data_IF_112650372732
#
_entry.id   IF_112650372732
#
_cell.length_a   1.000
_cell.length_b   1.000
_cell.length_c   1.000
_cell.angle_alpha   90.00
_cell.angle_beta   90.00
_cell.angle_gamma   90.00
#
_symmetry.space_group_name_H-M   'P 1'
#
loop_
_entity.id
_entity.type
_entity.pdbx_description
1 polymer ?
#
# COMPACT_ATOMS: atom_id res chain seq x y z
N UNK A 1 0.60 -14.12 -29.25
CA UNK A 1 0.75 -14.01 -27.81
C UNK A 1 1.24 -12.96 -27.59
N UNK A 2 1.05 -11.73 -26.95
CA UNK A 2 1.82 -10.81 -26.85
C UNK A 2 2.73 -11.09 -25.62
N UNK A 3 3.92 -10.63 -25.66
CA UNK A 3 4.80 -11.05 -25.00
C UNK A 3 4.76 -10.39 -23.53
N UNK A 4 4.55 -10.99 -22.25
CA UNK A 4 3.80 -10.35 -21.22
C UNK A 4 5.40 -9.31 -20.22
N UNK A 5 5.09 -8.16 -19.91
CA UNK A 5 6.16 -7.72 -19.53
C UNK A 5 5.81 -6.86 -18.01
N UNK A 6 5.87 -7.74 -16.99
CA UNK A 6 5.67 -6.86 -15.83
C UNK A 6 6.01 -5.85 -16.05
N UNK A 7 4.61 -4.91 -14.92
CA UNK A 7 4.42 -3.86 -15.00
C UNK A 7 5.07 -2.96 -13.18
N UNK A 8 5.74 -2.35 -13.67
CA UNK A 8 6.19 -1.98 -11.34
C UNK A 8 5.63 -0.95 -11.28
N UNK A 9 5.38 -0.17 -10.24
CA UNK A 9 5.09 0.96 -10.15
C UNK A 9 5.63 1.60 -8.77
N UNK A 10 5.70 2.90 -8.13
CA UNK A 10 6.12 3.26 -7.27
C UNK A 10 4.69 4.20 -6.29
N UNK A 11 4.21 3.39 -5.15
CA UNK A 11 3.41 4.35 -4.57
C UNK A 11 4.38 4.42 -3.03
N UNK A 12 3.73 5.53 -2.60
CA UNK A 12 3.83 6.13 -1.45
C UNK A 12 2.76 6.22 -0.54
N UNK A 13 3.08 5.85 0.64
CA UNK A 13 1.53 6.36 1.82
C UNK A 13 2.42 7.26 3.25
N UNK A 14 1.43 7.95 4.27
CA UNK A 14 2.03 8.17 5.03
C UNK A 14 1.97 7.46 6.05
N UNK A 15 3.06 6.70 6.58
CA UNK A 15 2.76 5.94 7.78
C UNK A 15 2.07 6.39 9.10
N UNK A 16 1.72 5.51 9.88
CA UNK A 16 1.22 5.72 11.16
C UNK A 16 1.92 6.74 12.11
N UNK A 17 3.52 6.24 12.18
CA UNK A 17 4.43 7.14 12.84
C UNK A 17 4.82 8.05 12.79
N UNK A 18 4.31 9.12 11.60
CA UNK A 18 4.26 10.44 11.57
C UNK A 18 3.10 11.21 11.71
N UNK A 19 2.66 10.60 12.80
CA UNK A 19 1.49 11.30 13.14
C UNK A 19 1.48 11.60 14.71
N UNK A 20 1.01 12.78 14.89
CA UNK A 20 1.25 13.36 16.36
C UNK A 20 0.34 11.90 17.52
N UNK A 21 -0.22 10.80 17.37
CA UNK A 21 -1.56 10.37 17.83
C UNK A 21 -0.51 8.85 17.94
N UNK A 22 0.64 8.76 17.26
CA UNK A 22 1.04 7.20 17.00
C UNK A 22 1.69 7.14 18.71
N UNK A 23 2.12 7.97 19.30
CA UNK A 23 3.16 7.76 20.35
C UNK A 23 2.07 7.25 21.68
N UNK A 24 0.96 7.57 21.49
CA UNK A 24 -0.42 7.18 22.11
C UNK A 24 -1.17 5.84 22.18
N UNK A 25 -1.40 5.61 20.32
CA UNK A 25 -1.80 4.41 20.05
C UNK A 25 -0.92 2.97 20.57
N UNK A 26 0.81 3.40 20.09
CA UNK A 26 1.92 2.54 20.45
C UNK A 26 1.92 2.16 22.22
N UNK A 27 1.63 3.20 22.50
CA UNK A 27 1.89 3.20 23.61
C UNK A 27 0.59 2.17 25.22
N UNK A 28 -0.59 2.41 24.00
CA UNK A 28 -1.64 1.53 24.44
C UNK A 28 -1.84 0.15 23.71
N UNK A 29 -1.01 0.08 22.54
CA UNK A 29 -0.88 -1.34 21.68
C UNK A 29 0.39 -1.47 21.30
N UNK A 30 1.71 -2.30 21.20
CA UNK A 30 3.01 -1.96 21.60
C UNK A 30 3.09 -2.55 20.03
N UNK A 31 2.08 -3.54 19.70
CA UNK A 31 2.14 -4.60 18.75
C UNK A 31 2.31 -4.19 17.48
N UNK A 32 1.48 -3.05 17.41
CA UNK A 32 0.97 -2.00 15.75
C UNK A 32 2.57 -1.79 15.37
N UNK A 33 2.97 -2.19 13.97
CA UNK A 33 3.90 -1.47 13.99
C UNK A 33 3.83 -0.04 13.58
N UNK A 34 4.72 0.53 13.25
CA UNK A 34 5.10 2.07 13.01
C UNK A 34 4.96 2.58 11.70
N UNK A 35 5.46 1.81 11.03
CA UNK A 35 5.06 1.84 9.13
C UNK A 35 3.63 1.45 8.87
N UNK A 36 2.45 1.16 9.60
CA UNK A 36 1.47 0.75 8.73
C UNK A 36 0.46 2.02 7.86
N UNK A 37 -0.40 2.03 7.36
CA UNK A 37 -1.39 3.20 7.15
C UNK A 37 -1.87 3.42 8.17
N UNK A 38 -2.24 4.75 8.87
CA UNK A 38 -2.68 5.06 10.00
C UNK A 38 -4.84 5.36 9.42
N UNK A 39 -5.13 4.92 8.83
CA UNK A 39 -6.67 4.76 8.36
C UNK A 39 -7.29 4.29 8.65
N UNK A 40 -8.75 4.35 9.27
CA UNK A 40 -9.27 3.26 9.70
C UNK A 40 -9.75 2.60 9.07
N UNK A 41 -9.14 2.34 7.83
CA UNK A 41 -9.16 1.28 6.47
C UNK A 41 -7.93 1.16 6.20
N UNK A 42 -7.23 0.54 6.85
CA UNK A 42 -5.82 0.35 6.54
C UNK A 42 -5.52 0.14 4.55
N UNK A 43 -4.97 0.95 4.55
CA UNK A 43 -4.60 0.89 2.82
C UNK A 43 -3.27 1.63 2.21
N UNK A 44 -2.73 0.68 1.91
CA UNK A 44 -2.69 -0.59 1.67
C UNK A 44 -2.88 -1.40 2.95
N UNK A 45 -3.00 -2.48 3.40
CA UNK A 45 -3.52 -3.62 4.38
C UNK A 45 -1.74 -4.18 4.66
N UNK A 46 -1.36 -4.06 5.09
CA UNK A 46 0.33 -4.30 4.92
C UNK A 46 0.46 -5.47 6.09
N UNK A 47 -0.34 -5.48 6.83
CA UNK A 47 -0.63 -6.34 8.11
C UNK A 47 -1.28 -7.66 7.73
N UNK A 48 -1.47 -7.69 6.72
CA UNK A 48 -2.79 -8.77 6.25
C UNK A 48 -1.62 -9.92 5.67
N UNK A 49 -1.41 -11.29 5.57
CA UNK A 49 -0.99 -12.03 5.51
C UNK A 49 -0.67 -12.40 3.38
N UNK A 50 -2.13 -11.87 3.02
CA UNK A 50 -2.06 -11.39 1.65
C UNK A 50 -2.82 -9.76 1.68
N UNK A 51 -1.90 -9.02 1.30
CA UNK A 51 -1.85 -7.35 1.80
C UNK A 51 -2.97 -7.63 0.44
N UNK A 52 -3.57 -6.29 0.72
CA UNK A 52 -4.61 -5.82 -0.29
C UNK A 52 -4.15 -4.08 -0.75
N UNK A 53 -5.09 -3.68 -1.92
CA UNK A 53 -4.86 -2.70 -2.48
C UNK A 53 -6.17 -2.54 -3.05
N UNK A 54 -6.69 -1.27 -2.55
CA UNK A 54 -8.24 -0.75 -3.20
C UNK A 54 -8.33 1.05 -3.47
N UNK A 55 -9.15 0.69 -4.19
CA UNK A 55 -9.73 2.44 -4.78
C UNK A 55 -9.89 3.31 -3.44
N UNK A 56 -9.79 3.21 -1.82
CA UNK A 56 -10.94 3.92 -0.86
C UNK A 56 -9.57 4.95 -0.77
N UNK A 57 -8.24 5.28 -0.64
CA UNK A 57 -7.51 6.53 -0.50
C UNK A 57 -7.19 7.27 -1.73
N UNK A 58 -7.49 6.57 -2.96
CA UNK A 58 -6.99 7.01 -4.16
C UNK A 58 -8.19 7.41 -5.37
N UNK A 59 -9.05 6.81 -4.87
CA UNK A 59 -10.13 6.90 -6.17
C UNK A 59 -9.82 5.84 -7.23
N UNK A 60 -10.29 6.79 -8.51
CA UNK A 60 -10.14 6.14 -9.67
C UNK A 60 -8.49 5.94 -10.05
N UNK A 61 -7.68 6.80 -9.82
CA UNK A 61 -6.42 7.21 -9.51
C UNK A 61 -5.02 5.86 -9.79
N UNK A 62 -4.88 4.99 -8.94
CA UNK A 62 -4.12 3.79 -9.03
C UNK A 62 -4.89 2.20 -9.23
N UNK A 63 -5.33 1.72 -8.14
CA UNK A 63 -5.89 0.60 -7.91
C UNK A 63 -6.82 0.35 -9.47
N UNK A 64 -7.66 0.97 -9.52
CA UNK A 64 -7.98 0.97 -11.18
C UNK A 64 -7.51 0.26 -12.28
N UNK A 65 -6.13 0.83 -12.67
CA UNK A 65 -5.34 0.51 -13.39
C UNK A 65 -4.28 -0.52 -13.14
N UNK A 66 -4.20 -1.18 -11.93
CA UNK A 66 -3.53 -2.28 -11.34
C UNK A 66 -4.11 -3.58 -12.00
N UNK A 67 -3.23 -4.39 -12.95
CA UNK A 67 -3.34 -5.57 -13.30
C UNK A 67 -3.06 -7.23 -12.45
N UNK A 68 -3.18 -8.34 -13.14
CA UNK A 68 -2.62 -9.45 -12.63
C UNK A 68 -1.14 -9.38 -13.03
N UNK A 69 0.19 -9.72 -12.09
CA UNK A 69 1.64 -9.28 -12.51
C UNK A 69 2.10 -8.63 -11.84
N UNK A 70 0.90 -7.06 -11.64
CA UNK A 70 1.98 -5.97 -11.87
C UNK A 70 2.85 -6.18 -10.83
N UNK A 71 3.87 -5.35 -10.23
CA UNK A 71 4.90 -5.27 -8.72
C UNK A 71 4.26 -3.82 -8.42
N UNK A 72 4.06 -3.50 -7.51
CA UNK A 72 3.73 -2.42 -6.45
C UNK A 72 4.85 -1.87 -5.16
N UNK A 73 5.54 -1.09 -5.25
CA UNK A 73 6.54 -1.03 -4.19
C UNK A 73 5.99 0.21 -3.68
N UNK A 74 5.85 0.10 -2.39
CA UNK A 74 5.34 1.51 -1.22
C UNK A 74 6.20 1.81 -0.13
N UNK A 75 6.46 3.07 -0.48
CA UNK A 75 7.60 3.83 0.20
C UNK A 75 6.66 5.01 1.23
N UNK A 76 7.61 4.83 2.18
CA UNK A 76 6.93 6.33 2.92
C UNK A 76 7.03 7.54 2.32
N UNK A 77 6.35 8.27 2.59
CA UNK A 77 6.61 9.62 1.90
C UNK A 77 7.44 10.20 2.77
N UNK A 78 7.82 11.24 2.55
CA UNK A 78 9.01 11.99 2.86
C UNK A 78 9.02 12.27 4.29
N UNK A 79 9.97 12.47 5.22
CA UNK A 79 9.29 13.00 6.17
C UNK A 79 10.60 12.47 7.55
N UNK A 80 10.46 12.85 8.81
CA UNK A 80 11.27 12.34 9.72
C UNK A 80 10.68 11.20 10.39
N UNK A 81 11.70 9.85 10.23
CA UNK A 81 10.70 9.01 10.94
C UNK A 81 11.79 8.33 12.04
N UNK A 82 11.27 7.93 13.23
CA UNK A 82 11.85 6.92 14.63
C UNK A 82 13.20 8.28 14.92
N UNK A 83 14.57 7.58 15.15
CA UNK A 83 15.05 8.59 15.47
C UNK A 83 15.96 9.35 14.33
N UNK A 84 16.02 9.59 13.20
CA UNK A 84 16.48 9.89 11.84
C UNK A 84 15.75 11.62 12.12
N UNK A 85 16.78 12.52 12.08
CA UNK A 85 16.20 13.81 12.39
C UNK A 85 15.77 14.37 10.57
N UNK A 86 16.70 13.60 9.77
CA UNK A 86 16.66 14.50 8.48
C UNK A 86 15.35 13.54 7.80
N UNK A 87 15.03 14.71 7.16
CA UNK A 87 13.95 14.03 6.21
C UNK A 87 14.57 12.82 4.92
N UNK A 88 13.83 11.77 4.92
CA UNK A 88 13.92 10.62 4.19
C UNK A 88 12.77 10.03 3.80
N UNK A 89 12.98 8.56 2.87
CA UNK A 89 11.81 7.77 2.40
C UNK A 89 12.46 6.60 3.32
N UNK A 90 11.43 5.40 3.04
CA UNK A 90 11.78 4.35 3.45
C UNK A 90 10.70 3.05 2.67
N UNK A 91 11.97 2.32 2.01
CA UNK A 91 11.26 0.98 1.17
C UNK A 91 10.50 0.33 2.00
N UNK A 92 8.77 -0.02 2.35
CA UNK A 92 8.13 -0.67 3.54
C UNK A 92 7.42 -1.84 2.88
N UNK A 93 7.11 -2.32 1.68
CA UNK A 93 6.77 -3.53 1.10
C UNK A 93 6.93 -3.25 -0.31
N UNK A 94 7.00 -4.56 -0.79
CA UNK A 94 6.83 -4.81 -2.51
C UNK A 94 5.85 -5.69 -2.51
N UNK A 95 4.58 -5.14 -3.44
CA UNK A 95 3.64 -6.40 -3.51
C UNK A 95 3.12 -6.48 -4.76
N UNK A 96 3.22 -7.86 -4.98
CA UNK A 96 2.96 -8.53 -6.64
C UNK A 96 1.22 -8.74 -6.43
N UNK A 97 0.49 -8.42 -7.50
CA UNK A 97 -1.11 -8.19 -7.73
C UNK A 97 -1.07 -9.44 -8.10
N UNK A 98 -2.11 -10.71 -7.14
CA UNK A 98 -2.24 -11.90 -7.44
C UNK A 98 -3.82 -12.05 -8.12
N UNK A 99 -4.74 -11.30 -7.49
CA UNK A 99 -5.84 -11.31 -7.89
C UNK A 99 -6.48 -10.23 -7.84
N UNK A 100 -7.87 -9.99 -8.78
CA UNK A 100 -8.48 -8.03 -9.20
C UNK A 100 -9.77 -9.33 -8.69
N UNK A 101 -10.20 -8.16 -8.15
CA UNK A 101 -12.41 -8.43 -7.75
C UNK A 101 -12.88 -7.21 -8.53
N UNK A 102 -14.20 -7.69 -8.77
CA UNK A 102 -15.12 -6.37 -9.37
C UNK A 102 -15.39 -5.68 -8.44
N UNK A 103 -15.72 -6.40 -6.74
CA UNK A 103 -15.96 -6.34 -5.67
C UNK A 103 -15.28 -6.54 -4.69
N UNK A 104 -16.05 -5.85 -3.12
CA UNK A 104 -15.44 -6.56 -1.91
C UNK A 104 -16.17 -7.66 -1.78
N UNK A 105 -17.23 -7.61 -2.35
CA UNK A 105 -17.66 -8.95 -1.78
C UNK A 105 -17.30 -10.50 -2.69
N UNK A 106 -17.08 -10.02 -4.03
CA UNK A 106 -15.95 -11.22 -4.58
C UNK A 106 -14.77 -11.34 -3.75
N UNK A 107 -13.95 -10.17 -3.34
CA UNK A 107 -13.02 -10.17 -2.63
C UNK A 107 -13.03 -11.45 -1.10
N UNK A 108 -14.51 -10.76 -0.37
CA UNK A 108 -14.62 -11.57 0.90
C UNK A 108 -14.76 -12.91 0.31
N UNK A 109 -15.57 -13.87 -0.94
CA UNK A 109 -15.95 -15.14 -0.95
C UNK A 109 -14.37 -15.73 -1.34
N UNK A 110 -13.26 -14.90 -2.00
CA UNK A 110 -12.09 -15.45 -2.07
C UNK A 110 -11.34 -15.79 -1.45
N UNK A 111 -11.26 -14.92 -0.03
CA UNK A 111 -10.47 -14.74 1.13
C UNK A 111 -11.19 -15.70 2.45
N UNK A 112 -12.26 -15.89 2.00
CA UNK A 112 -13.04 -16.71 3.09
C UNK A 112 -12.93 -18.22 2.33
N UNK A 113 -12.78 -18.40 1.09
CA UNK A 113 -12.29 -20.08 0.84
C UNK A 113 -10.78 -20.70 0.73
N UNK A 114 -9.86 -19.46 1.20
CA UNK A 114 -8.64 -19.91 1.42
C UNK A 114 -8.49 -19.73 3.17
N UNK A 115 -9.56 -19.62 3.74
CA UNK A 115 -9.65 -19.74 5.08
C UNK A 115 -8.95 -18.34 5.65
N UNK A 116 -8.98 -17.28 4.97
CA UNK A 116 -8.24 -16.36 5.95
C UNK A 116 -8.97 -15.32 6.24
N UNK A 117 -8.68 -14.30 7.03
CA UNK A 117 -9.18 -13.04 7.98
C UNK A 117 -10.00 -12.03 6.36
N UNK A 118 -10.47 -11.37 6.43
CA UNK A 118 -10.34 -9.78 5.64
C UNK A 118 -9.31 -8.83 6.11
N UNK A 119 -8.77 -8.42 5.17
CA UNK A 119 -8.21 -6.92 5.34
C UNK A 119 -8.77 -5.84 5.48
N UNK A 120 -8.46 -4.68 5.92
CA UNK A 120 -9.51 -4.14 6.60
C UNK A 120 -9.55 -3.01 6.13
N UNK A 121 -9.55 -2.56 4.60
CA UNK A 121 -9.96 -2.28 3.70
C UNK A 121 -11.07 -2.95 2.71
N UNK A 122 -10.96 -4.16 2.75
CA UNK A 122 -12.04 -4.95 2.48
C UNK A 122 -13.50 -4.18 3.10
N UNK A 123 -14.19 -3.34 2.67
CA UNK A 123 -15.84 -2.73 2.94
C UNK A 123 -16.95 -4.10 2.65
N UNK A 124 -16.92 -4.51 3.60
CA UNK A 124 -18.01 -5.41 3.80
C UNK A 124 -18.60 -5.99 4.82
N UNK A 125 -19.88 -6.06 4.88
CA UNK A 125 -20.59 -6.46 6.24
C UNK A 125 -19.87 -7.26 7.25
N UNK A 126 -19.68 -7.01 8.59
CA UNK A 126 -19.01 -7.69 9.52
C UNK A 126 -17.62 -7.68 9.68
N UNK A 127 -17.04 -6.82 8.62
CA UNK A 127 -15.46 -6.26 8.36
C UNK A 127 -15.87 -4.80 9.05
N UNK A 128 -15.71 -4.52 10.37
CA UNK A 128 -15.41 -3.12 10.75
C UNK A 128 -14.24 -2.29 10.56
N UNK A 129 -14.59 -0.78 10.97
CA UNK A 129 -13.69 -0.24 10.53
C UNK A 129 -12.46 -0.62 11.80
N UNK A 130 -11.09 0.03 11.93
CA UNK A 130 -10.65 0.61 13.27
C UNK A 130 -11.15 1.30 13.86
N UNK A 131 -11.06 1.56 15.21
CA UNK A 131 -11.51 3.03 16.31
C UNK A 131 -10.91 3.84 16.51
N UNK A 132 -11.07 5.04 16.47
CA UNK A 132 -10.71 5.79 16.43
C UNK A 132 -9.05 6.22 17.49
N UNK A 133 -8.55 5.31 18.18
CA UNK A 133 -7.39 5.27 19.36
C UNK A 133 -6.83 4.66 18.62
N UNK A 134 -7.11 3.30 17.80
CA UNK A 134 -6.43 2.61 16.84
C UNK A 134 -6.14 3.29 15.48
N UNK A 135 -6.32 4.83 14.72
CA UNK A 135 -6.14 5.53 13.58
C UNK A 135 -5.14 6.17 14.11
N UNK A 136 -4.76 6.99 12.73
CA UNK A 136 -3.91 8.28 13.03
C UNK A 136 -4.68 9.93 13.52
N UNK A 137 -6.23 9.71 13.94
CA UNK A 137 -7.06 10.31 14.27
C UNK A 137 -6.85 12.00 13.58
N UNK A 138 -6.49 12.08 12.35
CA UNK A 138 -6.37 12.95 11.28
C UNK A 138 -6.73 13.10 9.76
N UNK A 139 -7.96 12.65 9.74
CA UNK A 139 -8.57 12.11 8.14
C UNK A 139 -8.53 13.54 7.36
N UNK A 140 -8.22 13.16 5.77
CA UNK A 140 -8.57 14.35 5.04
C UNK A 140 -10.02 14.78 5.10
N UNK A 141 -9.65 15.88 5.45
CA UNK A 141 -11.09 16.87 5.41
C UNK A 141 -11.77 17.34 4.59
N UNK A 142 -13.01 17.10 3.96
CA UNK A 142 -13.57 17.72 2.94
C UNK A 142 -13.41 19.20 2.82
N UNK A 143 -13.30 19.67 1.47
CA UNK A 143 -12.80 20.75 0.89
C UNK A 143 -14.89 21.48 1.15
N UNK A 144 -15.63 20.81 1.41
CA UNK A 144 -17.18 21.16 1.24
C UNK A 144 -17.55 20.28 2.19
N UNK A 145 -17.93 20.26 3.27
CA UNK A 145 -18.65 18.83 3.64
C UNK A 145 -18.60 19.16 5.50
N UNK A 146 -19.21 18.41 6.00
CA UNK A 146 -18.61 17.98 7.64
C UNK A 146 -17.93 17.92 7.74
N UNK A 147 -16.97 18.23 9.12
CA UNK A 147 -15.73 17.64 9.64
C UNK A 147 -15.98 16.64 10.00
N UNK A 148 -14.39 15.71 9.49
CA UNK A 148 -14.79 14.39 10.00
C UNK A 148 -13.70 14.36 11.19
N UNK A 149 -14.63 13.68 12.40
CA UNK A 149 -14.67 13.81 13.97
C UNK A 149 -14.50 12.51 13.88
N UNK A 150 -14.90 11.46 13.58
CA UNK A 150 -15.33 10.17 14.04
C UNK A 150 -15.06 8.97 12.98
N UNK A 151 -14.85 7.76 13.51
CA UNK A 151 -14.53 6.86 12.33
C UNK A 151 -15.47 6.58 11.61
N UNK A 152 -17.04 6.65 12.11
CA UNK A 152 -17.99 6.66 11.65
C UNK A 152 -18.29 7.51 10.49
N UNK A 153 -18.05 8.73 10.63
CA UNK A 153 -18.11 9.86 9.66
C UNK A 153 -16.63 9.44 8.89
N UNK A 154 -15.27 9.06 8.89
CA UNK A 154 -14.34 8.84 7.96
C UNK A 154 -15.03 7.52 7.08
N UNK A 155 -15.36 6.31 7.97
CA UNK A 155 -15.82 5.24 6.87
C UNK A 155 -16.69 5.63 5.88
N UNK A 156 -17.73 6.41 6.50
CA UNK A 156 -19.25 6.77 5.47
C UNK A 156 -18.33 7.06 4.01
N UNK A 157 -17.48 8.09 4.48
CA UNK A 157 -16.90 8.84 2.74
C UNK A 157 -15.86 7.79 2.30
N UNK A 158 -15.12 6.63 2.62
CA UNK A 158 -14.89 5.69 2.28
C UNK A 158 -15.92 4.42 1.32
N UNK A 159 -17.06 4.45 2.44
CA UNK A 159 -18.28 3.74 1.67
C UNK A 159 -18.75 4.42 0.38
N UNK A 160 -19.13 5.97 -0.06
CA UNK A 160 -18.78 6.23 -0.93
C UNK A 160 -17.80 6.69 -2.37
N UNK A 161 -16.65 6.52 -1.69
CA UNK A 161 -15.65 5.96 -2.81
C UNK A 161 -15.68 4.47 -3.04
N UNK A 162 -16.15 3.95 -2.44
CA UNK A 162 -15.98 2.42 -2.94
C UNK A 162 -17.29 2.10 -3.82
N UNK A 163 -18.58 2.84 -3.53
CA UNK A 163 -19.85 2.82 -4.42
C UNK A 163 -19.26 3.43 -5.63
N UNK A 164 -18.25 3.92 -6.03
CA UNK A 164 -18.06 4.41 -7.06
C UNK A 164 -17.06 3.73 -7.89
N UNK A 165 -16.24 2.86 -7.36
CA UNK A 165 -14.78 2.57 -7.34
C UNK A 165 -14.85 1.17 -6.69
N UNK A 166 -14.84 -0.17 -6.89
CA UNK A 166 -15.30 -1.47 -6.71
C UNK A 166 -13.86 -1.87 -6.74
N UNK A 167 -13.14 -1.69 -7.32
CA UNK A 167 -12.03 -2.77 -7.50
C UNK A 167 -11.13 -2.61 -6.05
N UNK A 168 -10.70 -4.36 -6.26
CA UNK A 168 -10.32 -4.72 -5.22
C UNK A 168 -9.00 -5.58 -5.40
N UNK A 169 -7.59 -5.48 -5.14
CA UNK A 169 -6.78 -6.50 -5.26
C UNK A 169 -6.51 -6.91 -4.12
N UNK A 170 -6.10 -8.71 -4.36
CA UNK A 170 -4.87 -9.09 -3.07
C UNK A 170 -4.20 -9.42 -4.03
N UNK A 171 -2.76 -8.60 -3.08
CA UNK A 171 -1.62 -9.53 -3.15
C UNK A 171 -0.88 -10.12 -2.96
N UNK A 172 0.61 -11.09 -3.01
CA UNK A 172 1.09 -11.24 -2.66
C UNK A 172 2.29 -10.57 -1.79
N UNK A 173 2.74 -10.42 -1.11
CA UNK A 173 4.13 -9.54 -0.41
C UNK A 173 5.35 -10.22 -0.45
N UNK A 174 5.89 -9.64 -1.34
CA UNK A 174 7.30 -9.92 -1.96
C UNK A 174 8.80 -9.49 -0.66
N UNK A 175 7.82 -8.80 -0.55
CA UNK A 175 9.09 -8.19 0.71
C UNK A 175 7.45 -6.81 1.77
N UNK A 176 8.14 -7.10 2.77
CA UNK A 176 7.76 -6.14 3.71
C UNK A 176 8.28 -6.09 5.33
N UNK A 177 8.50 -4.74 5.88
CA UNK A 177 9.33 -4.55 6.68
C UNK A 177 8.67 -3.53 7.64
N UNK A 178 7.77 -3.51 8.05
CA UNK A 178 6.68 -2.28 9.56
C UNK A 178 7.31 -2.10 10.47
N UNK A 179 8.62 -2.79 11.17
CA UNK A 179 8.85 -2.05 12.07
C UNK A 179 10.10 -0.87 12.17
N UNK A 180 11.13 -1.53 11.65
CA UNK A 180 12.12 -0.69 10.75
C UNK A 180 12.74 -1.09 9.27
N UNK A 181 12.33 -0.77 8.38
CA UNK A 181 12.34 -0.25 7.41
C UNK A 181 13.55 0.76 6.87
N UNK A 182 14.42 0.38 5.92
CA UNK A 182 15.67 0.85 5.93
C UNK A 182 15.58 2.36 5.44
N UNK A 183 16.72 3.17 5.81
CA UNK A 183 16.50 4.47 5.31
C UNK A 183 16.88 4.29 3.67
N UNK A 184 16.05 5.17 2.76
CA UNK A 184 16.34 5.87 2.20
C UNK A 184 16.67 7.51 1.83
N UNK A 185 17.45 7.55 1.28
CA UNK A 185 17.78 9.26 0.91
C UNK A 185 17.24 9.89 -0.12
N UNK A 186 16.81 10.96 -0.25
CA UNK A 186 16.28 11.51 -1.37
C UNK A 186 17.18 11.81 -2.76
N UNK A 187 18.78 11.69 -2.15
CA UNK A 187 19.38 11.74 -3.51
C UNK A 187 19.61 10.14 -4.10
N UNK A 188 19.39 9.37 -3.27
CA UNK A 188 19.16 7.46 -3.75
C UNK A 188 18.31 7.78 -4.48
N UNK A 189 16.97 8.08 -4.40
CA UNK A 189 15.78 8.33 -4.83
C UNK A 189 16.44 9.36 -6.47
N UNK A 190 16.65 10.03 -6.36
CA UNK A 190 16.93 10.66 -7.31
C UNK A 190 17.92 9.86 -8.09
N UNK A 191 18.80 9.65 -7.99
CA UNK A 191 19.69 8.31 -8.41
C UNK A 191 19.09 7.11 -9.41
N UNK A 192 18.05 6.80 -8.39
CA UNK A 192 16.88 5.28 -9.23
C UNK A 192 16.05 5.93 -10.20
N UNK A 193 15.79 7.40 -10.68
CA UNK A 193 14.73 7.98 -11.06
C UNK A 193 15.57 9.16 -11.76
N UNK A 194 16.73 9.11 -12.20
CA UNK A 194 17.46 10.03 -13.15
C UNK A 194 16.98 11.57 -13.04
N UNK A 195 17.35 11.74 -11.45
CA UNK A 195 17.19 12.80 -10.99
C UNK A 195 16.17 13.59 -10.21
N UNK A 196 15.25 12.94 -10.74
CA UNK A 196 13.32 13.85 -10.44
C UNK A 196 12.87 12.36 -9.36
N UNK A 197 12.66 12.13 -8.43
CA UNK A 197 11.67 11.84 -7.14
C UNK A 197 10.24 12.06 -8.50
N UNK A 198 9.57 10.79 -8.94
CA UNK A 198 8.15 10.55 -9.61
C UNK A 198 7.02 10.99 -8.36
N UNK A 199 6.32 11.60 -9.23
CA UNK A 199 5.14 11.71 -8.10
C UNK A 199 4.36 10.51 -7.89
N UNK A 200 3.90 9.99 -6.57
CA UNK A 200 3.40 8.96 -6.30
C UNK A 200 1.69 8.78 -6.02
N UNK A 201 1.34 9.77 -6.40
CA UNK A 201 -0.37 9.99 -5.95
C UNK A 201 -1.14 9.40 -7.05
N UNK A 202 -0.57 9.49 -8.20
CA UNK A 202 -1.09 8.84 -9.32
C UNK A 202 -0.13 8.29 -10.14
N UNK A 203 0.19 7.05 -10.24
CA UNK A 203 1.84 6.55 -10.20
C UNK A 203 1.63 6.38 -11.98
N UNK A 204 2.83 6.42 -11.90
CA UNK A 204 3.11 6.03 -13.48
C UNK A 204 3.75 4.51 -13.30
N UNK A 205 4.34 3.98 -14.49
CA UNK A 205 4.78 2.84 -14.66
C UNK A 205 6.20 3.14 -14.30
N UNK A 206 7.29 2.38 -13.39
CA UNK A 206 8.03 2.74 -13.73
C UNK A 206 9.01 2.07 -14.83
N UNK A 207 9.65 2.83 -15.47
CA UNK A 207 10.25 2.10 -16.93
C UNK A 207 10.83 0.50 -17.21
N UNK A 208 11.45 0.41 -16.16
CA UNK A 208 12.72 -0.65 -16.41
C UNK A 208 13.04 -1.56 -15.17
N UNK A 209 13.28 -2.63 -15.17
CA UNK A 209 13.53 -3.51 -14.09
C UNK A 209 14.84 -3.09 -13.30
N UNK A 210 15.58 -2.23 -13.97
CA UNK A 210 16.98 -1.78 -12.92
C UNK A 210 16.49 -0.31 -11.57
N UNK A 211 15.16 -0.30 -12.00
CA UNK A 211 14.47 0.72 -11.03
C UNK A 211 14.31 0.37 -10.19
N UNK A 212 13.65 -1.27 -10.66
CA UNK A 212 13.06 -1.50 -8.60
C UNK A 212 14.29 -2.61 -8.43
N UNK A 213 15.64 -2.70 -8.98
CA UNK A 213 17.00 -3.26 -8.80
C UNK A 213 17.10 -2.33 -7.34
N UNK A 214 17.45 -1.32 -7.87
CA UNK A 214 18.62 0.01 -7.54
C UNK A 214 17.38 0.22 -6.25
N UNK A 215 15.97 0.44 -6.53
CA UNK A 215 15.28 0.83 -5.49
C UNK A 215 15.17 0.27 -3.96
N UNK A 216 15.44 -1.33 -4.28
CA UNK A 216 15.24 -2.39 -3.39
C UNK A 216 17.10 -2.87 -2.50
N UNK A 217 18.13 -2.49 -3.44
CA UNK A 217 19.03 -2.22 -3.32
C UNK A 217 19.30 -1.23 -2.11
N UNK A 218 18.91 -0.26 -2.29
CA UNK A 218 19.06 0.74 -1.05
C UNK A 218 18.15 0.34 -0.10
N UNK A 219 17.29 -0.20 0.12
CA UNK A 219 16.39 -0.75 1.35
C UNK A 219 17.41 -2.26 1.71
N UNK A 220 18.44 -2.82 0.95
CA UNK A 220 19.37 -3.49 1.46
C UNK A 220 18.75 -5.43 0.79
N UNK A 221 17.88 -5.24 -0.19
CA UNK A 221 17.45 -6.32 -0.90
C UNK A 221 18.68 -6.62 -1.81
N UNK A 222 18.95 -8.13 -2.14
CA UNK A 222 19.71 -8.79 -3.04
C UNK A 222 19.07 -8.31 -4.37
N UNK A 223 19.52 -8.06 -5.70
CA UNK A 223 19.11 -8.05 -7.00
C UNK A 223 18.47 -9.26 -7.21
N UNK A 224 19.17 -10.15 -7.18
CA UNK A 224 19.06 -11.74 -7.44
C UNK A 224 17.14 -11.88 -7.11
N UNK A 225 16.86 -11.31 -6.20
CA UNK A 225 15.76 -11.26 -5.76
C UNK A 225 14.94 -10.83 -6.14
N UNK A 226 15.05 -9.67 -6.86
CA UNK A 226 14.01 -9.16 -7.82
C UNK A 226 13.71 -9.94 -9.32
N UNK A 227 14.86 -10.60 -9.71
CA UNK A 227 14.92 -11.86 -10.75
C UNK A 227 13.44 -13.03 -10.53
N UNK A 228 13.74 -13.75 -9.25
CA UNK A 228 12.38 -14.44 -8.71
C UNK A 228 11.39 -13.67 -8.72
N UNK A 229 11.17 -12.34 -8.27
CA UNK A 229 9.86 -12.11 -8.28
C UNK A 229 9.34 -11.00 -9.91
N UNK A 230 10.44 -11.40 -10.60
CA UNK A 230 9.84 -11.21 -12.41
C UNK A 230 9.39 -12.00 -12.90
N UNK A 231 9.63 -13.62 -12.60
CA UNK A 231 9.70 -14.55 -12.65
C UNK A 231 7.78 -15.01 -12.00
N UNK A 232 8.20 -14.53 -11.21
CA UNK A 232 6.39 -14.94 -10.12
C UNK A 232 5.51 -14.08 -11.02
N UNK A 233 5.94 -12.93 -11.26
CA UNK A 233 4.67 -11.69 -11.66
C UNK A 233 4.21 -12.73 -13.30
N UNK A 234 5.30 -13.19 -14.32
CA UNK A 234 5.26 -13.46 -15.47
C UNK A 234 4.13 -14.78 -15.02
N UNK A 235 4.04 -15.72 -14.12
CA UNK A 235 3.87 -16.82 -13.61
C UNK A 235 2.43 -16.55 -13.71
N UNK A 236 1.78 -15.29 -12.71
CA UNK A 236 0.57 -14.69 -12.24
C UNK A 236 -0.27 -14.40 -13.22
N UNK A 237 0.29 -13.51 -14.64
CA UNK A 237 -0.03 -12.91 -15.53
C UNK A 237 -0.59 -14.14 -16.83
N UNK A 238 0.51 -15.11 -16.66
CA UNK A 238 0.06 -16.08 -17.79
C UNK A 238 -1.30 -17.51 -17.10
N UNK A 239 -1.84 -17.36 -16.26
CA UNK A 239 -2.78 -18.05 -15.29
C UNK A 239 -4.15 -17.41 -15.54
N UNK A 240 -4.00 -15.97 -16.40
CA UNK A 240 -5.49 -15.24 -16.49
C UNK A 240 -5.64 -15.42 -17.95
N UNK A 241 -4.94 -15.57 -19.25
CA UNK A 241 -4.85 -16.19 -20.51
C UNK A 241 -4.83 -17.63 -20.68
#
# INVERSE_FOLDING_TARGET
MADFTPRFFLNSFQPICGYASWKALHASDPLVPPFVDGSCRREPDLEHTLPSISALCRAGKFAPKLRLGDIVAYISKQGCYGDVRQNHYRLVSVLLVKERFSSHEEAQKWYGNQGLTLPKNCMVQGNEPLTWEQTHQAPNQPQSGPKIDSVEKWDAEYKKRQSKHENFLACEALYTELWQPKVIWPDDLRFVFDGAIPGTQNPGKMRTVERLINLVEFAGIGADTVKIWVERAEKVSKSDS
#
